data_IF_870180331645
#
_entry.id   IF_870180331645
#
_cell.length_a   1.000
_cell.length_b   1.000
_cell.length_c   1.000
_cell.angle_alpha   90.00
_cell.angle_beta   90.00
_cell.angle_gamma   90.00
#
_symmetry.space_group_name_H-M   'P 1'
#
loop_
_entity.id
_entity.type
_entity.pdbx_description
1 polymer ?
#
# COMPACT_ATOMS: atom_id res chain seq x y z
N UNK A 1 -14.90 -11.38 -10.99
CA UNK A 1 -15.80 -11.50 -12.05
C UNK A 1 -15.92 -11.27 -13.11
N UNK A 2 -15.59 -11.91 -14.30
CA UNK A 2 -15.75 -10.94 -15.22
C UNK A 2 -16.66 -10.49 -15.51
N UNK A 3 -17.16 -9.60 -16.19
CA UNK A 3 -18.00 -8.33 -17.06
C UNK A 3 -19.04 -9.63 -17.93
N UNK A 4 -20.33 -9.91 -17.40
CA UNK A 4 -21.02 -11.28 -17.89
C UNK A 4 -22.09 -9.81 -18.64
N UNK A 5 -22.77 -10.65 -19.88
CA UNK A 5 -23.88 -10.06 -20.14
C UNK A 5 -24.98 -10.97 -19.38
N UNK A 6 -26.06 -10.62 -19.90
CA UNK A 6 -27.46 -11.43 -19.57
C UNK A 6 -27.41 -13.29 -20.02
N UNK A 7 -26.56 -13.31 -21.19
CA UNK A 7 -26.02 -14.69 -21.70
C UNK A 7 -25.02 -15.71 -20.91
N UNK A 8 -24.39 -15.13 -20.13
CA UNK A 8 -23.32 -15.46 -19.51
C UNK A 8 -21.77 -15.36 -20.39
N UNK A 9 -21.90 -14.94 -21.36
CA UNK A 9 -20.87 -14.26 -22.34
C UNK A 9 -19.65 -13.27 -21.50
N UNK A 10 -18.48 -13.99 -21.88
CA UNK A 10 -17.39 -12.42 -20.98
C UNK A 10 -17.35 -11.73 -21.89
N UNK A 11 -16.94 -10.36 -21.49
CA UNK A 11 -16.54 -9.44 -22.22
C UNK A 11 -14.65 -9.19 -22.22
N UNK A 12 -14.82 -9.00 -23.70
CA UNK A 12 -13.68 -8.74 -23.80
C UNK A 12 -12.71 -7.57 -23.87
N UNK A 13 -11.28 -7.77 -24.05
CA UNK A 13 -10.56 -6.19 -23.80
C UNK A 13 -11.06 -4.88 -25.70
N UNK A 14 -11.80 -5.60 -26.41
CA UNK A 14 -12.23 -4.79 -27.30
C UNK A 14 -13.95 -4.55 -26.84
N UNK A 15 -14.80 -4.83 -25.73
CA UNK A 15 -15.94 -4.92 -25.15
C UNK A 15 -16.68 -5.88 -26.02
N UNK A 16 -16.18 -6.43 -27.00
CA UNK A 16 -17.16 -7.59 -27.05
C UNK A 16 -17.36 -8.91 -26.79
N UNK A 17 -18.57 -9.20 -26.55
CA UNK A 17 -18.89 -10.89 -25.46
C UNK A 17 -18.43 -11.90 -26.36
N UNK A 18 -17.67 -13.11 -25.63
CA UNK A 18 -17.50 -14.84 -25.96
C UNK A 18 -18.19 -15.29 -25.05
N UNK A 19 -18.32 -16.71 -25.97
CA UNK A 19 -19.37 -17.76 -24.98
C UNK A 19 -17.69 -18.36 -24.33
N UNK A 20 -17.66 -18.43 -22.83
CA UNK A 20 -16.44 -19.17 -22.24
C UNK A 20 -15.92 -20.09 -23.18
N UNK A 21 -16.75 -21.24 -23.54
CA UNK A 21 -16.21 -22.37 -24.14
C UNK A 21 -15.41 -22.04 -25.10
N UNK A 22 -15.18 -20.76 -25.66
CA UNK A 22 -14.04 -20.27 -27.27
C UNK A 22 -12.98 -19.33 -26.30
N UNK A 23 -12.71 -19.38 -25.14
CA UNK A 23 -11.84 -18.76 -24.49
C UNK A 23 -10.93 -19.66 -23.90
N UNK A 24 -9.45 -19.42 -24.08
CA UNK A 24 -8.37 -20.32 -23.74
C UNK A 24 -8.20 -20.52 -22.45
N UNK A 25 -8.85 -21.46 -22.07
CA UNK A 25 -8.33 -22.59 -20.64
C UNK A 25 -7.61 -21.06 -19.58
N UNK A 26 -6.32 -21.17 -20.15
CA UNK A 26 -5.69 -20.34 -19.73
C UNK A 26 -5.73 -19.20 -19.53
N UNK A 27 -6.14 -18.25 -20.22
CA UNK A 27 -6.82 -17.42 -20.59
C UNK A 27 -8.18 -16.90 -18.95
N UNK A 28 -8.61 -18.17 -19.34
CA UNK A 28 -9.97 -17.90 -17.99
C UNK A 28 -9.49 -18.17 -16.55
N UNK A 29 -8.23 -19.07 -16.59
CA UNK A 29 -7.49 -18.88 -15.17
C UNK A 29 -6.98 -17.79 -14.69
N UNK A 30 -6.29 -17.44 -15.96
CA UNK A 30 -5.85 -15.42 -15.55
C UNK A 30 -6.57 -14.70 -15.10
N UNK A 31 -8.42 -14.63 -15.69
CA UNK A 31 -8.93 -13.63 -15.17
C UNK A 31 -9.60 -13.78 -13.55
N UNK A 32 -9.98 -15.44 -13.44
CA UNK A 32 -10.34 -15.39 -12.24
C UNK A 32 -8.85 -15.46 -11.34
N UNK A 33 -7.76 -15.60 -11.77
CA UNK A 33 -7.06 -15.03 -10.47
C UNK A 33 -6.62 -13.70 -10.54
N UNK A 34 -6.70 -13.23 -11.46
CA UNK A 34 -6.98 -11.39 -10.93
C UNK A 34 -8.11 -11.29 -10.31
N UNK A 35 -8.87 -11.49 -11.33
CA UNK A 35 -10.53 -11.19 -9.94
C UNK A 35 -10.54 -11.73 -8.49
N UNK A 36 -10.27 -12.73 -8.12
CA UNK A 36 -9.73 -13.41 -7.30
C UNK A 36 -9.04 -12.46 -6.22
N UNK A 37 -7.49 -11.72 -6.59
CA UNK A 37 -6.52 -11.04 -6.07
C UNK A 37 -7.45 -9.74 -5.67
N UNK A 38 -8.31 -9.17 -6.72
CA UNK A 38 -8.57 -7.82 -6.58
C UNK A 38 -9.63 -7.67 -5.71
N UNK A 39 -10.68 -9.12 -5.44
CA UNK A 39 -11.61 -9.14 -4.85
C UNK A 39 -10.91 -8.92 -3.22
N UNK A 40 -9.96 -9.25 -2.70
CA UNK A 40 -8.99 -9.82 -1.66
C UNK A 40 -8.43 -8.49 -1.33
N UNK A 41 -7.68 -7.76 -2.45
CA UNK A 41 -7.37 -6.42 -2.16
C UNK A 41 -8.21 -5.14 -1.94
N UNK A 42 -9.55 -5.22 -2.04
CA UNK A 42 -10.81 -4.56 -2.04
C UNK A 42 -11.25 -4.46 0.04
N UNK A 43 -11.56 -5.89 0.10
CA UNK A 43 -11.82 -6.29 1.14
C UNK A 43 -10.67 -5.85 2.27
N UNK A 44 -9.34 -5.96 1.63
CA UNK A 44 -8.10 -5.53 2.83
C UNK A 44 -8.13 -3.98 2.69
N UNK A 45 -8.42 -3.25 1.46
CA UNK A 45 -8.70 -1.77 1.91
C UNK A 45 -9.74 -1.24 2.71
N UNK A 46 -11.10 -2.10 2.46
CA UNK A 46 -11.86 -1.86 3.57
C UNK A 46 -11.93 -1.81 4.79
N UNK A 47 -11.08 -3.03 5.04
CA UNK A 47 -10.90 -3.27 6.58
C UNK A 47 -9.70 -2.18 6.96
N UNK A 48 -8.54 -1.76 6.48
CA UNK A 48 -8.14 -0.61 6.21
C UNK A 48 -8.27 0.88 6.51
N UNK A 49 -9.16 1.12 6.06
CA UNK A 49 -10.16 2.15 5.98
C UNK A 49 -10.93 2.38 7.46
N UNK A 50 -11.77 1.08 7.74
CA UNK A 50 -12.09 0.84 9.03
C UNK A 50 -11.44 1.50 9.78
N UNK A 51 -10.34 0.31 9.96
CA UNK A 51 -9.30 0.49 11.33
C UNK A 51 -8.95 2.20 11.31
N UNK A 52 -8.64 2.82 9.98
CA UNK A 52 -7.99 3.59 9.81
C UNK A 52 -9.03 5.39 10.85
N UNK A 53 -10.55 4.85 10.89
CA UNK A 53 -11.37 5.41 10.79
C UNK A 53 -11.53 5.56 12.35
N UNK A 54 -11.67 3.81 13.03
CA UNK A 54 -11.91 4.18 14.25
C UNK A 54 -10.70 4.32 15.15
N UNK A 55 -9.44 4.38 14.48
CA UNK A 55 -8.25 4.87 15.38
C UNK A 55 -8.34 6.57 15.35
N UNK A 56 -8.94 7.05 14.14
CA UNK A 56 -9.15 8.58 14.68
C UNK A 56 -10.16 8.75 15.67
N UNK A 57 -11.46 7.92 15.71
CA UNK A 57 -12.70 8.11 16.51
C UNK A 57 -12.42 8.06 17.81
N UNK A 58 -11.71 7.15 18.24
CA UNK A 58 -11.26 6.99 19.08
C UNK A 58 -10.41 7.70 20.14
N UNK A 59 -9.04 8.17 19.44
CA UNK A 59 -8.01 8.97 19.98
C UNK A 59 -8.43 10.99 19.90
N UNK A 60 -9.61 11.45 19.13
CA UNK A 60 -9.91 12.48 19.42
C UNK A 60 -11.46 12.61 20.26
N UNK A 61 -12.07 11.54 20.28
CA UNK A 61 -12.93 11.08 21.63
C UNK A 61 -11.91 11.30 23.03
N UNK A 62 -11.28 10.54 23.53
CA UNK A 62 -10.26 10.73 23.86
C UNK A 62 -9.94 12.08 24.09
N UNK A 63 -9.09 12.56 23.45
CA UNK A 63 -8.54 14.06 23.50
C UNK A 63 -10.21 15.10 23.79
N UNK A 64 -10.89 14.80 23.57
CA UNK A 64 -12.00 15.73 23.78
C UNK A 64 -12.75 15.62 24.97
N UNK A 65 -13.05 14.58 25.78
CA UNK A 65 -13.20 14.09 26.97
C UNK A 65 -11.65 14.44 27.79
N UNK A 66 -10.83 14.38 27.39
CA UNK A 66 -9.79 14.92 28.28
C UNK A 66 -10.09 16.35 28.77
N UNK A 67 -10.39 17.19 27.21
CA UNK A 67 -10.28 18.55 27.43
C UNK A 67 -11.28 19.49 28.07
N UNK A 68 -12.83 18.08 27.99
CA UNK A 68 -13.63 18.51 28.69
C UNK A 68 -13.47 18.67 30.52
N UNK A 69 -12.65 16.97 31.17
CA UNK A 69 -12.32 17.14 32.43
C UNK A 69 -11.09 18.31 32.82
N UNK A 70 -10.20 19.14 32.15
CA UNK A 70 -9.42 19.93 31.81
C UNK A 70 -9.57 21.05 31.67
N UNK A 71 -11.21 21.52 31.25
CA UNK A 71 -11.91 22.82 31.01
C UNK A 71 -11.20 23.73 29.92
N UNK A 72 -10.09 23.04 29.06
CA UNK A 72 -9.57 23.52 28.11
C UNK A 72 -10.28 23.41 26.85
N UNK A 73 -10.61 24.72 25.81
CA UNK A 73 -11.10 24.83 24.43
C UNK A 73 -9.81 24.50 23.74
N UNK A 74 -10.83 24.02 22.37
CA UNK A 74 -10.23 23.28 21.66
C UNK A 74 -9.76 24.69 20.40
N UNK A 75 -7.93 25.10 20.44
CA UNK A 75 -7.31 25.65 19.47
C UNK A 75 -7.82 25.41 17.88
N UNK A 76 -8.40 26.48 17.59
CA UNK A 76 -9.12 26.35 16.29
C UNK A 76 -7.68 25.98 15.24
N UNK A 77 -7.77 25.03 13.99
CA UNK A 77 -7.26 25.18 13.02
C UNK A 77 -5.40 24.26 13.02
N UNK A 78 -5.57 23.59 14.20
CA UNK A 78 -4.25 22.90 14.35
C UNK A 78 -4.21 21.33 14.14
N UNK A 79 -3.50 20.70 13.34
CA UNK A 79 -3.65 19.02 13.76
C UNK A 79 -2.88 18.29 14.30
N UNK A 80 -3.55 17.84 14.94
CA UNK A 80 -2.84 17.39 16.14
C UNK A 80 -1.99 16.27 16.11
N UNK A 81 -0.75 16.57 16.77
CA UNK A 81 0.09 15.39 16.77
C UNK A 81 -0.11 14.80 17.88
N UNK A 82 -0.21 13.20 17.80
CA UNK A 82 -0.66 12.62 19.37
C UNK A 82 0.41 11.49 19.56
N UNK A 83 0.57 11.52 20.48
CA UNK A 83 1.26 9.85 21.19
C UNK A 83 0.81 9.64 22.74
N UNK A 84 0.49 8.34 22.45
CA UNK A 84 -0.38 7.32 23.87
C UNK A 84 0.92 6.07 23.88
N UNK A 85 0.43 5.75 25.28
CA UNK A 85 1.40 4.51 25.42
C UNK A 85 0.64 3.94 26.34
N UNK A 86 0.68 2.33 26.33
CA UNK A 86 0.04 1.55 27.00
C UNK A 86 0.38 1.90 28.34
N UNK A 87 -0.37 1.80 29.93
CA UNK A 87 0.12 1.53 31.14
C UNK A 87 1.69 1.44 31.43
N UNK A 88 1.75 0.15 31.13
CA UNK A 88 3.26 -0.75 31.14
C UNK A 88 3.76 -0.13 30.05
N UNK A 89 3.70 0.63 29.40
CA UNK A 89 4.85 1.35 28.55
C UNK A 89 5.44 0.29 27.10
N UNK A 90 4.59 -0.59 27.15
CA UNK A 90 5.24 -1.58 26.34
C UNK A 90 4.64 -1.73 24.86
N UNK A 91 3.42 -0.51 24.37
CA UNK A 91 2.94 -0.46 23.59
C UNK A 91 2.69 0.63 23.22
N UNK A 92 2.68 1.50 22.09
CA UNK A 92 2.91 3.06 21.59
C UNK A 92 2.15 3.25 20.39
N UNK A 93 1.20 4.31 20.30
CA UNK A 93 0.43 4.44 19.17
C UNK A 93 0.54 6.18 19.13
N UNK A 94 1.09 6.79 18.01
CA UNK A 94 1.36 7.61 17.31
C UNK A 94 0.38 8.35 16.13
N UNK A 95 -0.08 9.78 16.32
CA UNK A 95 -0.48 10.20 15.07
C UNK A 95 0.57 10.94 14.50
N UNK A 96 1.42 10.72 13.38
CA UNK A 96 2.22 11.91 13.23
C UNK A 96 1.31 12.55 11.42
N UNK A 97 1.85 14.34 11.43
CA UNK A 97 1.69 14.96 10.57
C UNK A 97 2.93 15.11 10.12
N UNK A 98 2.86 15.46 8.64
CA UNK A 98 3.72 15.80 7.74
C UNK A 98 3.10 16.78 6.70
N UNK A 99 4.11 18.05 6.70
CA UNK A 99 3.26 18.94 5.74
C UNK A 99 4.17 18.19 4.04
N UNK A 100 3.14 18.38 3.17
CA UNK A 100 3.33 18.38 2.02
C UNK A 100 3.84 19.76 1.34
N UNK A 101 5.29 19.70 1.24
CA UNK A 101 5.67 20.77 0.26
C UNK A 101 5.97 20.61 -0.88
N UNK A 102 5.83 21.69 -1.33
CA UNK A 102 6.08 22.20 -2.41
C UNK A 102 6.91 23.48 -3.05
N UNK A 103 7.35 23.99 -3.86
CA UNK A 103 8.09 25.15 -3.95
C UNK A 103 7.74 25.61 -4.98
N UNK A 104 7.31 27.28 -5.33
CA UNK A 104 7.37 27.97 -6.44
C UNK A 104 7.94 28.41 -7.65
N UNK A 105 7.92 27.67 -8.44
CA UNK A 105 8.88 27.37 -9.91
C UNK A 105 9.46 28.89 -9.99
N UNK A 106 8.49 29.85 -10.10
CA UNK A 106 8.97 31.65 -10.25
C UNK A 106 10.45 31.66 -9.24
N UNK A 107 10.01 31.98 -8.70
CA UNK A 107 10.83 31.65 -6.87
C UNK A 107 12.25 31.25 -7.29
N UNK A 108 12.02 29.48 -7.42
CA UNK A 108 13.50 28.78 -7.71
C UNK A 108 14.12 29.06 -8.93
N UNK A 109 13.96 29.65 -10.36
CA UNK A 109 14.32 30.10 -11.33
C UNK A 109 14.95 31.08 -11.01
N UNK A 110 14.50 32.36 -9.85
CA UNK A 110 15.35 33.45 -9.57
C UNK A 110 16.32 33.27 -8.45
N UNK A 111 15.79 32.56 -7.84
CA UNK A 111 16.97 31.67 -6.82
C UNK A 111 18.35 31.32 -7.59
N UNK A 112 17.94 30.28 -8.82
CA UNK A 112 19.28 29.76 -9.40
C UNK A 112 19.98 30.75 -10.30
N UNK A 113 19.28 31.75 -10.69
CA UNK A 113 20.07 32.85 -11.07
C UNK A 113 21.20 33.77 -10.44
N UNK A 114 20.71 33.85 -9.10
CA UNK A 114 21.54 34.26 -8.30
C UNK A 114 22.89 33.54 -7.73
N UNK A 115 22.50 32.30 -7.58
CA UNK A 115 23.91 31.32 -7.52
C UNK A 115 24.19 31.10 -8.56
N UNK A 116 24.19 31.35 -9.98
CA UNK A 116 24.77 31.46 -11.16
C UNK A 116 25.01 32.39 -10.96
N UNK A 117 25.25 33.71 -10.43
CA UNK A 117 25.80 35.22 -10.74
C UNK A 117 26.70 34.93 -9.38
N UNK A 118 26.72 33.70 -8.51
CA UNK A 118 27.62 33.75 -7.63
C UNK A 118 28.62 32.71 -8.15
N UNK A 119 28.29 31.58 -9.10
CA UNK A 119 29.34 30.95 -9.43
C UNK A 119 30.16 31.45 -10.62
N UNK A 120 29.44 32.35 -11.61
CA UNK A 120 30.71 33.08 -12.26
C UNK A 120 31.32 34.11 -12.00
N UNK A 121 31.03 34.68 -10.39
CA UNK A 121 32.07 35.15 -9.92
C UNK A 121 33.27 34.42 -9.26
N UNK A 122 32.97 33.15 -8.92
CA UNK A 122 34.20 32.40 -8.20
C UNK A 122 35.07 31.34 -9.63
N UNK A 123 34.42 31.67 -10.86
CA UNK A 123 35.14 31.00 -11.99
C UNK A 123 36.62 31.75 -12.10
N UNK A 124 37.82 31.09 -11.81
CA UNK A 124 39.70 32.00 -12.54
C UNK A 124 39.63 30.80 -13.82
N UNK A 125 39.35 30.11 -13.85
CA UNK A 125 39.60 29.06 -14.38
C UNK A 125 38.14 27.86 -15.36
N UNK A 126 38.15 27.12 -16.63
CA UNK A 126 37.26 26.52 -17.27
C UNK A 126 36.71 25.20 -15.97
N UNK A 127 37.84 24.84 -15.51
CA UNK A 127 37.95 23.55 -14.50
C UNK A 127 36.98 23.79 -13.47
N UNK A 128 36.77 24.62 -12.90
CA UNK A 128 36.37 24.99 -11.67
C UNK A 128 34.55 24.60 -11.63
N UNK A 129 33.99 24.27 -12.87
CA UNK A 129 32.87 23.88 -13.10
C UNK A 129 31.84 23.44 -11.54
N UNK A 130 32.29 23.08 -10.94
CA UNK A 130 31.46 22.24 -9.66
C UNK A 130 30.45 22.94 -9.04
N UNK A 131 30.59 24.14 -8.73
CA UNK A 131 29.27 25.20 -7.92
C UNK A 131 28.46 25.08 -8.98
N UNK A 132 28.21 25.63 -10.03
CA UNK A 132 27.09 25.28 -10.95
C UNK A 132 26.42 23.95 -11.41
N UNK A 133 27.30 23.08 -11.40
CA UNK A 133 26.89 21.72 -11.62
C UNK A 133 26.17 21.48 -10.76
N UNK A 134 26.52 21.47 -9.38
CA UNK A 134 25.36 21.58 -8.13
C UNK A 134 24.34 22.38 -7.62
N UNK A 135 24.39 23.36 -8.10
CA UNK A 135 23.04 24.42 -8.32
C UNK A 135 22.61 23.98 -9.40
N UNK A 136 22.78 23.59 -10.40
CA UNK A 136 21.97 23.00 -11.56
C UNK A 136 21.51 21.72 -11.36
N UNK A 137 22.23 20.95 -10.77
CA UNK A 137 21.17 19.63 -10.13
C UNK A 137 20.41 19.80 -9.32
N UNK A 138 20.54 20.84 -8.37
CA UNK A 138 20.17 20.90 -7.07
C UNK A 138 18.73 21.51 -7.68
N UNK A 139 18.45 22.07 -8.31
CA UNK A 139 17.17 23.03 -8.32
C UNK A 139 16.80 22.36 -10.13
N UNK A 140 17.05 21.17 -10.46
CA UNK A 140 16.36 20.48 -11.01
C UNK A 140 15.30 19.82 -11.32
N UNK A 141 13.75 20.77 -11.47
CA UNK A 141 13.04 19.89 -11.40
C UNK A 141 12.72 18.42 -12.24
N UNK A 142 11.92 17.57 -11.02
CA UNK A 142 11.88 15.69 -11.62
C UNK A 142 10.33 15.62 -11.97
N UNK A 143 10.16 15.29 -12.70
CA UNK A 143 8.52 15.13 -13.34
C UNK A 143 7.91 16.23 -12.75
N UNK A 144 7.68 17.37 -13.02
CA UNK A 144 7.57 18.82 -12.43
C UNK A 144 7.75 19.13 -11.34
N UNK A 145 8.40 18.69 -10.36
CA UNK A 145 8.54 19.17 -8.79
C UNK A 145 10.07 18.56 -8.34
N UNK A 146 9.96 19.74 -7.43
CA UNK A 146 11.66 20.44 -6.99
C UNK A 146 11.90 19.19 -5.63
N UNK A 147 13.07 18.71 -5.19
CA UNK A 147 13.18 17.67 -4.47
C UNK A 147 13.52 18.80 -3.42
N UNK A 148 12.89 18.69 -1.98
CA UNK A 148 13.20 19.14 -0.95
C UNK A 148 14.40 18.88 -0.39
N UNK A 149 15.03 17.79 -0.21
CA UNK A 149 16.07 17.17 0.12
C UNK A 149 17.38 17.90 -0.29
N UNK A 150 16.90 18.04 -2.44
CA UNK A 150 18.77 18.63 -2.75
C UNK A 150 18.51 19.74 -2.59
N UNK A 151 17.18 20.42 -2.57
CA UNK A 151 16.82 22.03 -1.89
C UNK A 151 17.66 22.66 -0.59
N UNK A 152 17.16 21.69 0.00
CA UNK A 152 18.12 21.96 1.77
C UNK A 152 19.16 21.45 1.42
N UNK A 153 19.73 20.55 0.85
CA UNK A 153 21.47 20.38 1.12
C UNK A 153 22.39 21.58 0.52
N UNK A 154 21.72 21.87 -0.58
CA UNK A 154 21.91 23.43 -1.46
C UNK A 154 21.60 24.36 -0.29
N UNK A 155 20.72 24.80 0.49
CA UNK A 155 21.08 25.80 1.47
C UNK A 155 22.23 25.70 2.73
N UNK A 156 22.27 24.51 3.29
CA UNK A 156 22.97 24.09 4.14
C UNK A 156 24.09 24.31 3.95
N UNK A 157 24.51 24.33 2.61
CA UNK A 157 26.12 24.51 2.74
C UNK A 157 26.74 26.09 3.05
N UNK A 158 25.91 26.93 3.44
CA UNK A 158 26.32 27.98 4.26
C UNK A 158 27.40 29.07 3.74
N UNK A 159 27.63 29.28 1.96
CA UNK A 159 28.65 30.12 1.66
C UNK A 159 27.73 32.06 2.05
N UNK A 160 28.64 32.01 2.53
CA UNK A 160 28.64 34.03 2.96
C UNK A 160 28.15 35.20 1.95
N UNK A 161 28.61 34.80 1.02
CA UNK A 161 28.74 35.85 -0.30
C UNK A 161 27.01 36.32 -0.43
N UNK A 162 26.89 37.83 -0.64
CA UNK A 162 25.51 38.50 -1.09
C UNK A 162 24.95 37.67 -1.61
N UNK A 163 24.66 36.82 -2.93
CA UNK A 163 24.49 36.21 -4.27
C UNK A 163 23.99 35.02 -3.62
N UNK A 164 24.80 34.65 -2.76
CA UNK A 164 24.22 33.11 -2.05
C UNK A 164 23.17 33.01 -0.99
N UNK A 165 23.27 34.27 -0.33
CA UNK A 165 22.23 34.76 0.73
C UNK A 165 20.89 34.93 0.32
N UNK A 166 21.09 35.41 -0.59
CA UNK A 166 19.52 36.22 -1.77
C UNK A 166 19.30 35.16 -2.18
N UNK A 167 19.93 33.83 -2.83
CA UNK A 167 19.78 32.89 -3.44
C UNK A 167 18.69 32.08 -2.58
N UNK A 168 19.48 31.84 -1.09
CA UNK A 168 18.98 31.08 -0.22
C UNK A 168 17.16 31.71 0.37
N UNK A 169 17.56 33.01 0.55
CA UNK A 169 16.18 33.60 0.96
C UNK A 169 14.91 33.60 -0.14
N UNK A 170 15.20 33.57 -1.66
CA UNK A 170 14.34 33.54 -2.13
C UNK A 170 14.01 31.51 -2.50
N UNK A 171 14.74 30.49 -1.79
CA UNK A 171 13.95 28.83 -2.14
C UNK A 171 13.53 29.39 -1.19
N UNK A 172 13.97 29.87 0.48
CA UNK A 172 13.07 29.96 1.09
C UNK A 172 11.79 30.30 1.45
N UNK A 173 12.22 31.77 0.69
CA UNK A 173 10.50 31.97 0.59
C UNK A 173 9.65 31.13 -1.33
N UNK A 174 10.48 30.52 -1.13
CA UNK A 174 9.77 29.85 -2.56
C UNK A 174 8.83 28.54 -1.68
N UNK A 175 8.84 27.94 -0.83
CA UNK A 175 9.01 26.73 0.27
C UNK A 175 7.23 27.12 0.62
N UNK A 176 6.40 25.99 -0.28
CA UNK A 176 5.17 26.45 0.42
C UNK A 176 4.31 24.92 0.30
N UNK A 177 3.58 24.70 1.84
CA UNK A 177 2.96 23.86 1.89
C UNK A 177 1.45 23.86 1.12
N UNK A 178 1.55 22.81 0.52
CA UNK A 178 0.77 22.40 -0.75
C UNK A 178 -0.79 21.85 0.07
N UNK A 179 -0.31 21.06 1.38
CA UNK A 179 -1.35 20.02 2.32
C UNK A 179 -0.25 19.24 3.34
N UNK A 180 -1.57 18.50 3.84
CA UNK A 180 -0.90 18.04 5.14
C UNK A 180 -1.49 16.02 5.39
N UNK A 181 -0.68 15.17 5.03
CA UNK A 181 -0.86 13.74 5.29
C UNK A 181 -0.99 13.40 6.48
N UNK A 182 -1.62 12.44 7.12
CA UNK A 182 -1.62 11.98 8.41
C UNK A 182 -1.20 10.37 8.93
N UNK A 183 -0.41 10.17 9.47
CA UNK A 183 -0.10 8.85 9.36
C UNK A 183 0.13 7.91 10.94
N UNK A 184 -0.55 6.85 10.88
CA UNK A 184 -0.79 6.10 12.07
C UNK A 184 0.51 5.51 12.08
N UNK A 185 1.30 5.47 13.10
CA UNK A 185 2.41 4.63 13.20
C UNK A 185 2.00 3.68 14.73
N UNK A 186 2.12 2.32 14.78
CA UNK A 186 1.92 1.57 16.12
C UNK A 186 3.24 0.97 16.30
N UNK A 187 3.27 0.63 17.75
CA UNK A 187 4.81 0.09 17.85
C UNK A 187 4.52 -0.37 19.46
N UNK A 188 5.03 -1.28 18.99
CA UNK A 188 5.24 -2.72 21.09
C UNK A 188 6.39 -2.84 21.07
N UNK A 189 6.85 -3.15 22.32
CA UNK A 189 8.22 -3.90 22.56
C UNK A 189 8.45 -5.36 21.98
N UNK A 190 9.37 -5.74 21.71
CA UNK A 190 9.73 -7.30 21.39
C UNK A 190 9.33 -7.68 22.69
N UNK A 191 7.82 -8.86 22.20
CA UNK A 191 7.35 -10.19 23.25
C UNK A 191 6.82 -9.20 24.32
N UNK A 192 6.56 -8.34 24.23
CA UNK A 192 5.97 -7.06 24.97
C UNK A 192 6.54 -7.07 26.57
N UNK A 193 8.27 -7.10 26.75
CA UNK A 193 9.04 -6.96 26.98
C UNK A 193 9.37 -5.59 27.67
N UNK A 194 10.02 -5.32 28.81
CA UNK A 194 9.37 -3.96 29.16
C UNK A 194 11.44 -3.32 28.76
N UNK A 195 12.31 -4.49 28.72
CA UNK A 195 13.69 -3.81 28.55
C UNK A 195 13.80 -4.46 26.70
N UNK A 196 12.72 -4.63 25.55
CA UNK A 196 12.69 -5.14 24.70
C UNK A 196 12.70 -3.64 23.99
N UNK A 197 13.23 -4.21 22.77
CA UNK A 197 13.30 -3.25 21.82
C UNK A 197 11.99 -2.86 21.25
N UNK A 198 11.72 -1.49 20.49
CA UNK A 198 10.69 -1.35 19.57
C UNK A 198 10.89 -1.86 18.51
N UNK A 199 9.33 -2.32 18.26
CA UNK A 199 9.19 -2.99 16.91
C UNK A 199 7.88 -2.05 16.41
N UNK A 200 8.18 -1.60 14.97
CA UNK A 200 6.90 -1.18 14.25
C UNK A 200 5.68 -2.14 13.70
N UNK A 201 4.51 -2.02 14.14
CA UNK A 201 3.50 -2.72 13.66
C UNK A 201 3.53 -2.65 12.26
N UNK A 202 3.72 -3.50 11.07
CA UNK A 202 3.98 -3.10 9.41
C UNK A 202 2.49 -3.44 8.95
N UNK A 203 1.99 -2.76 8.55
CA UNK A 203 0.69 -3.02 7.67
C UNK A 203 0.84 -2.71 6.02
N UNK A 204 2.08 -2.58 5.83
CA UNK A 204 2.60 -2.45 3.95
C UNK A 204 2.79 -3.73 3.61
N UNK A 205 2.48 -4.31 2.47
CA UNK A 205 2.47 -5.76 1.92
C UNK A 205 4.26 -6.10 1.46
N UNK A 206 4.81 -4.86 1.30
CA UNK A 206 6.37 -4.81 0.78
C UNK A 206 7.09 -5.09 1.92
N UNK A 207 6.81 -4.69 2.88
CA UNK A 207 7.10 -4.82 3.94
C UNK A 207 7.38 -5.91 4.88
N UNK A 208 6.39 -6.82 4.65
CA UNK A 208 5.80 -8.01 4.94
C UNK A 208 6.53 -9.60 4.47
N UNK A 209 7.08 -10.25 5.08
CA UNK A 209 8.12 -11.36 4.80
C UNK A 209 7.01 -12.39 3.66
N UNK A 210 7.07 -12.91 2.67
CA UNK A 210 6.62 -13.96 1.70
C UNK A 210 7.02 -15.27 2.91
N UNK A 211 5.65 -16.41 2.77
CA UNK A 211 6.20 -17.80 3.20
C UNK A 211 6.34 -18.79 2.20
N UNK A 212 7.61 -19.06 2.27
CA UNK A 212 7.37 -20.22 1.14
C UNK A 212 6.36 -21.29 0.94
N UNK A 213 5.88 -21.73 2.18
CA UNK A 213 5.09 -23.12 2.61
C UNK A 213 3.68 -22.26 1.98
N UNK A 214 3.48 -21.43 1.66
CA UNK A 214 2.22 -20.86 0.76
C UNK A 214 2.12 -21.01 -0.38
N UNK A 215 3.13 -20.29 -0.95
CA UNK A 215 3.34 -20.90 -2.36
C UNK A 215 3.16 -22.30 -3.08
N UNK A 216 4.15 -23.15 -2.42
CA UNK A 216 4.40 -24.88 -2.68
C UNK A 216 3.17 -24.95 -2.87
N UNK A 217 1.91 -24.57 -1.78
CA UNK A 217 0.42 -25.45 -1.59
C UNK A 217 -0.42 -24.05 -2.29
N UNK A 218 -0.29 -23.43 -3.20
CA UNK A 218 -1.18 -22.79 -4.27
C UNK A 218 -0.60 -23.03 -5.48
N UNK A 219 0.69 -23.67 -5.91
CA UNK A 219 1.14 -24.65 -7.18
C UNK A 219 0.51 -25.31 -7.51
N UNK A 220 0.24 -26.10 -6.22
CA UNK A 220 -0.40 -27.82 -6.70
C UNK A 220 -2.12 -27.29 -6.56
N UNK A 221 -2.79 -26.52 -6.12
CA UNK A 221 -3.75 -26.08 -6.31
C UNK A 221 -3.86 -25.78 -8.05
N UNK A 222 -3.22 -24.62 -8.35
CA UNK A 222 -3.47 -24.68 -9.69
C UNK A 222 -3.30 -25.56 -10.60
N UNK A 223 -2.29 -26.52 -10.59
CA UNK A 223 -2.15 -27.82 -11.32
C UNK A 223 -3.34 -28.92 -10.71
N UNK A 224 -4.05 -29.07 -10.30
CA UNK A 224 -5.02 -29.80 -9.94
C UNK A 224 -6.53 -28.95 -10.71
N UNK A 225 -6.72 -27.71 -10.46
CA UNK A 225 -7.76 -26.82 -11.05
C UNK A 225 -7.12 -27.22 -13.15
N UNK A 226 -6.66 -26.94 -13.24
CA UNK A 226 -5.95 -26.90 -14.52
C UNK A 226 -6.08 -28.51 -15.19
N UNK A 227 -6.12 -29.52 -14.22
CA UNK A 227 -6.65 -30.99 -14.81
C UNK A 227 -8.11 -31.21 -15.10
N UNK A 228 -8.81 -30.55 -13.97
CA UNK A 228 -10.09 -30.64 -13.72
C UNK A 228 -10.55 -30.09 -14.99
N UNK A 229 -10.24 -28.72 -15.39
CA UNK A 229 -10.99 -28.03 -16.32
C UNK A 229 -10.28 -28.68 -17.63
N UNK A 230 -9.88 -29.26 -18.24
CA UNK A 230 -9.13 -30.35 -19.45
C UNK A 230 -10.22 -31.48 -19.18
N UNK A 231 -10.25 -32.15 -18.30
CA UNK A 231 -11.34 -33.25 -18.58
C UNK A 231 -12.50 -32.81 -18.93
N UNK A 232 -12.99 -32.98 -19.97
CA UNK A 232 -14.76 -32.62 -20.26
C UNK A 232 -15.08 -33.76 -19.85
N UNK A 233 -15.63 -33.56 -18.39
CA UNK A 233 -16.70 -34.28 -18.48
C UNK A 233 -17.76 -34.79 -17.17
N UNK A 234 -18.49 -34.23 -17.01
CA UNK A 234 -20.28 -34.77 -16.20
C UNK A 234 -20.17 -34.93 -14.93
N UNK A 235 -19.93 -33.63 -14.13
CA UNK A 235 -20.70 -33.31 -12.90
C UNK A 235 -21.28 -32.26 -13.25
N UNK A 236 -23.03 -32.51 -13.03
CA UNK A 236 -23.36 -30.75 -13.19
C UNK A 236 -23.42 -30.45 -12.33
N UNK A 237 -23.20 -28.82 -12.28
CA UNK A 237 -23.08 -27.94 -11.27
C UNK A 237 -24.88 -27.50 -10.94
N UNK A 238 -24.86 -28.52 -9.77
CA UNK A 238 -26.21 -27.79 -8.70
C UNK A 238 -25.38 -26.85 -8.05
N UNK A 239 -25.87 -25.34 -8.51
CA UNK A 239 -25.86 -24.06 -8.11
C UNK A 239 -27.13 -24.26 -6.63
N UNK A 240 -25.60 -24.62 -5.60
CA UNK A 240 -26.69 -24.44 -4.21
C UNK A 240 -25.48 -23.40 -4.00
N UNK A 241 -26.42 -22.16 -3.37
CA UNK A 241 -25.73 -21.16 -2.85
C UNK A 241 -24.99 -21.11 -1.85
N UNK A 242 -24.02 -22.00 -1.81
CA UNK A 242 -23.00 -22.26 -0.47
C UNK A 242 -21.50 -22.70 -1.25
N UNK A 243 -21.49 -21.99 -2.44
CA UNK A 243 -20.54 -22.85 -3.25
C UNK A 243 -19.16 -22.12 -2.28
N UNK A 244 -18.06 -23.06 -1.64
CA UNK A 244 -16.78 -22.90 -0.78
C UNK A 244 -17.23 -23.49 0.91
N UNK A 245 -17.80 -24.20 0.84
CA UNK A 245 -17.26 -24.73 2.61
C UNK A 245 -15.91 -24.69 2.77
N UNK A 246 -14.77 -24.96 1.97
CA UNK A 246 -13.61 -25.48 2.14
C UNK A 246 -12.85 -24.13 2.33
N UNK A 247 -13.44 -22.91 1.54
CA UNK A 247 -12.68 -21.48 1.46
C UNK A 247 -13.09 -20.88 2.59
N UNK A 248 -14.30 -20.77 3.33
CA UNK A 248 -14.74 -20.41 4.42
C UNK A 248 -13.60 -20.85 5.92
N UNK A 249 -13.19 -22.52 5.82
CA UNK A 249 -12.96 -23.26 6.77
C UNK A 249 -10.92 -22.69 6.88
N UNK A 250 -10.58 -21.91 5.65
CA UNK A 250 -9.15 -21.25 5.46
C UNK A 250 -9.14 -19.97 5.71
N UNK A 251 -10.03 -19.09 5.14
CA UNK A 251 -10.12 -17.68 5.63
C UNK A 251 -10.71 -18.20 7.14
N UNK A 252 -11.09 -18.94 7.67
CA UNK A 252 -11.43 -19.37 9.78
C UNK A 252 -10.52 -19.67 9.74
N UNK A 253 -9.42 -19.77 10.09
CA UNK A 253 -8.15 -20.15 10.52
C UNK A 253 -7.74 -21.42 10.50
N UNK A 254 -8.13 -22.28 9.71
CA UNK A 254 -7.69 -24.09 10.09
C UNK A 254 -6.83 -24.30 9.18
N UNK A 255 -6.02 -25.27 9.46
CA UNK A 255 -4.59 -25.49 8.96
C UNK A 255 -4.76 -26.28 7.57
N UNK A 256 -4.28 -26.37 6.49
CA UNK A 256 -4.14 -26.09 5.46
C UNK A 256 -3.75 -28.16 5.10
N UNK A 257 -3.70 -28.52 5.87
CA UNK A 257 -3.71 -30.14 5.89
C UNK A 257 -4.86 -30.77 5.91
N UNK A 258 -5.74 -30.03 7.17
CA UNK A 258 -7.10 -30.09 7.11
C UNK A 258 -7.78 -29.90 5.72
N UNK A 259 -7.96 -28.92 5.25
CA UNK A 259 -8.26 -28.92 4.18
C UNK A 259 -8.21 -29.95 2.85
N UNK A 260 -6.85 -30.14 2.98
CA UNK A 260 -6.00 -30.90 1.86
C UNK A 260 -7.02 -32.85 2.11
N UNK A 261 -6.85 -33.20 3.53
CA UNK A 261 -7.27 -34.42 3.87
C UNK A 261 -9.12 -34.53 3.27
N UNK A 262 -9.61 -33.10 4.21
CA UNK A 262 -10.89 -33.53 3.78
C UNK A 262 -11.19 -33.18 2.32
N UNK A 263 -10.55 -32.79 1.17
CA UNK A 263 -10.68 -32.74 -0.46
C UNK A 263 -10.30 -33.85 -1.15
N UNK A 264 -9.64 -34.65 -0.29
CA UNK A 264 -9.19 -36.32 -0.65
C UNK A 264 -10.57 -37.41 -0.16
N UNK A 265 -10.89 -37.03 1.10
CA UNK A 265 -12.03 -37.59 1.10
C UNK A 265 -12.65 -37.49 0.34
N UNK A 266 -13.63 -36.20 0.01
CA UNK A 266 -14.77 -35.89 -0.74
C UNK A 266 -14.57 -36.12 -2.23
N UNK A 267 -13.16 -36.36 -2.77
CA UNK A 267 -12.95 -36.59 -4.18
C UNK A 267 -13.13 -38.50 -3.85
N UNK A 268 -12.73 -38.88 -2.88
CA UNK A 268 -12.94 -40.45 -2.69
C UNK A 268 -14.04 -40.43 -2.57
N UNK A 269 -15.21 -39.84 -2.07
CA UNK A 269 -16.70 -40.28 -1.87
C UNK A 269 -17.10 -39.92 -3.08
N UNK A 270 -17.05 -39.07 -3.70
CA UNK A 270 -17.38 -39.03 -5.22
C UNK A 270 -16.94 -40.05 -6.47
N UNK A 271 -15.77 -40.62 -6.30
CA UNK A 271 -15.42 -41.60 -6.81
C UNK A 271 -16.31 -43.06 -6.10
N UNK A 272 -16.79 -43.29 -4.98
CA UNK A 272 -17.23 -44.36 -4.82
C UNK A 272 -18.73 -44.03 -5.20
N UNK A 273 -19.16 -42.78 -4.97
CA UNK A 273 -20.58 -42.39 -5.82
C UNK A 273 -20.74 -42.82 -7.13
N UNK A 274 -19.58 -42.39 -8.03
CA UNK A 274 -19.56 -42.53 -9.06
C UNK A 274 -19.06 -43.98 -9.78
N UNK A 275 -18.63 -45.15 -9.12
CA UNK A 275 -18.90 -46.51 -8.86
C UNK A 275 -20.04 -47.03 -8.31
N UNK A 276 -21.18 -46.42 -7.93
CA UNK A 276 -22.06 -47.04 -7.51
C UNK A 276 -23.56 -46.70 -8.71
N UNK A 277 -23.37 -45.99 -9.84
CA UNK A 277 -23.97 -45.22 -10.81
C UNK A 277 -23.67 -46.32 -12.01
N UNK A 278 -22.95 -47.71 -11.93
CA UNK A 278 -22.88 -48.43 -12.71
C UNK A 278 -23.27 -49.96 -12.34
N UNK A 279 -24.70 -49.83 -12.41
CA UNK A 279 -25.38 -51.10 -12.13
C UNK A 279 -26.82 -50.83 -11.89
N UNK A 280 -27.63 -50.21 -12.48
CA UNK A 280 -29.53 -50.14 -12.94
C UNK A 280 -29.37 -49.49 -13.86
#
# INVERSE_FOLDING_TARGET
MPIIDDKGWWQDKTGEYKHPARIDIDEQLEDELVEKIHAKGLKLQAAILEYKDFVYSECYAFLDNLREEYNIERLKGKTERITLKSFNGTKEFKISVNNLIDYNQVKVELAKEKFLQYANLKIKDIEDNDIKTIVLGALEPKNGKYDDRDIQKLINWGFEHPFWKEGVELLQSARITTGTKSYINLRQKEELKLDGMWEGIVLDLAALPIQDTVIQKSIEFIKWKRNLLRRENKFVFIEAGDDYYWRKLFDEGKSIDEALAYAKEEEKCWQEAGNNIGEK
#
